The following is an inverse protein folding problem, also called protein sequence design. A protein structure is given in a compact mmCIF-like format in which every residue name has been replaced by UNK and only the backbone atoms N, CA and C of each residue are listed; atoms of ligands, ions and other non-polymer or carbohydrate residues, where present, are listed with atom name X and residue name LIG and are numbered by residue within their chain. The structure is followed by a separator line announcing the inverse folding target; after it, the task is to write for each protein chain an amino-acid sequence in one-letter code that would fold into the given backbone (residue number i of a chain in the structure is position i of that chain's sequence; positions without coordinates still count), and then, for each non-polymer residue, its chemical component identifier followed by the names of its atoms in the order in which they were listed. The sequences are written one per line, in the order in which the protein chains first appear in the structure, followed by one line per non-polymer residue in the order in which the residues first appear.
data_IF_661465061137
#
_entry.id   IF_661465061137
#
_cell.length_a   1.000
_cell.length_b   1.000
_cell.length_c   1.000
_cell.angle_alpha   90.00
_cell.angle_beta   90.00
_cell.angle_gamma   90.00
#
_symmetry.space_group_name_H-M   'P 1'
#
loop_
_entity.id
_entity.type
_entity.pdbx_description
1 polymer ?
#
# COMPACT_ATOMS: atom_id res chain seq x y z
N UNK A 1 50.73 -11.10 -24.83
CA UNK A 1 49.33 -10.62 -25.32
C UNK A 1 48.20 -11.33 -24.69
N UNK A 2 47.93 -12.86 -23.95
CA UNK A 2 47.15 -13.48 -23.42
C UNK A 2 46.91 -12.93 -21.77
N UNK A 3 48.03 -12.85 -21.16
CA UNK A 3 48.30 -12.05 -19.96
C UNK A 3 47.81 -11.00 -19.59
N UNK A 4 47.85 -9.58 -20.63
CA UNK A 4 47.41 -8.51 -20.63
C UNK A 4 46.15 -8.39 -21.13
N UNK A 5 45.30 -9.04 -21.78
CA UNK A 5 44.13 -9.45 -21.85
C UNK A 5 43.02 -9.92 -20.36
N UNK A 6 43.90 -10.76 -19.77
CA UNK A 6 43.26 -11.35 -18.32
C UNK A 6 43.72 -10.25 -17.32
N UNK A 7 44.53 -9.59 -17.03
CA UNK A 7 44.84 -8.18 -16.48
C UNK A 7 43.58 -6.65 -16.65
N UNK A 8 43.36 -6.54 -17.84
CA UNK A 8 42.56 -5.48 -17.99
C UNK A 8 40.89 -6.54 -18.02
N UNK A 9 40.61 -7.87 -17.98
CA UNK A 9 39.37 -8.08 -17.38
C UNK A 9 39.35 -8.07 -16.02
N UNK A 10 40.54 -7.99 -15.72
CA UNK A 10 40.29 -7.95 -13.78
C UNK A 10 40.20 -6.88 -13.41
N UNK A 11 40.88 -5.55 -14.07
CA UNK A 11 40.73 -4.51 -13.96
C UNK A 11 39.25 -3.53 -14.10
N UNK A 12 38.62 -4.39 -15.20
CA UNK A 12 37.41 -3.70 -15.30
C UNK A 12 36.33 -4.72 -14.76
N UNK A 13 36.18 -5.67 -14.14
CA UNK A 13 35.75 -6.32 -12.57
C UNK A 13 35.53 -5.82 -11.28
N UNK A 14 36.34 -4.97 -11.18
CA UNK A 14 36.70 -3.91 -9.97
C UNK A 14 36.27 -2.88 -9.78
N UNK A 15 36.50 -2.44 -11.18
CA UNK A 15 35.32 -0.87 -11.44
C UNK A 15 33.72 -1.15 -11.36
N UNK A 16 33.19 -2.14 -11.36
CA UNK A 16 32.18 -2.45 -11.18
C UNK A 16 31.35 -2.93 -9.48
N UNK A 17 32.23 -2.77 -9.11
CA UNK A 17 31.61 -3.22 -7.32
C UNK A 17 31.52 -1.60 -6.61
N UNK A 18 32.13 -0.55 -7.10
CA UNK A 18 32.02 0.72 -6.56
C UNK A 18 30.61 1.99 -6.57
N UNK A 19 29.95 1.35 -7.99
CA UNK A 19 28.67 1.76 -8.05
C UNK A 19 27.04 1.77 -7.60
N UNK A 20 27.34 0.71 -6.19
CA UNK A 20 26.22 0.01 -5.46
C UNK A 20 26.52 -0.15 -4.31
N UNK A 21 26.58 1.39 -3.67
CA UNK A 21 27.34 1.62 -2.05
C UNK A 21 26.31 3.06 -1.38
N UNK A 22 24.87 3.23 -2.79
CA UNK A 22 24.35 4.76 -1.78
C UNK A 22 22.84 3.81 -1.26
N UNK A 23 23.02 3.38 -0.16
CA UNK A 23 21.92 3.32 0.64
C UNK A 23 20.87 5.08 0.88
N UNK A 24 20.69 5.45 -0.51
CA UNK A 24 19.64 6.19 -0.40
C UNK A 24 18.26 5.91 0.01
N UNK A 25 18.01 5.73 1.08
CA UNK A 25 16.76 5.95 1.38
C UNK A 25 16.10 6.91 0.88
N UNK A 26 15.13 7.00 0.36
CA UNK A 26 14.83 9.25 -0.74
C UNK A 26 14.19 9.18 1.07
N UNK A 27 14.98 10.30 1.06
CA UNK A 27 14.16 11.18 2.74
C UNK A 27 13.05 12.36 1.89
N UNK A 28 11.71 11.75 1.96
CA UNK A 28 10.61 12.26 1.60
C UNK A 28 11.22 13.72 1.34
N UNK A 29 11.25 14.56 0.12
CA UNK A 29 11.89 15.67 0.06
C UNK A 29 10.72 16.47 0.68
N UNK A 30 10.82 17.41 1.79
CA UNK A 30 9.62 17.89 2.49
C UNK A 30 8.92 18.84 1.16
N UNK A 31 8.87 19.48 0.30
CA UNK A 31 8.50 19.80 -0.63
C UNK A 31 7.49 19.05 -1.64
N UNK A 32 7.80 18.19 -1.39
CA UNK A 32 6.76 16.90 -2.54
C UNK A 32 5.27 16.62 -2.04
N UNK A 33 4.59 17.34 -2.60
CA UNK A 33 2.79 16.97 -2.49
C UNK A 33 2.92 15.56 -2.03
N UNK A 34 2.73 14.89 -1.00
CA UNK A 34 2.15 13.30 -0.84
C UNK A 34 0.94 13.32 -1.24
N UNK A 35 1.11 12.18 -2.05
CA UNK A 35 -0.28 11.58 -2.63
C UNK A 35 -0.63 10.29 -2.32
N UNK A 36 -1.81 10.22 -1.48
CA UNK A 36 -1.99 8.85 -0.91
C UNK A 36 -3.59 8.43 -1.90
N UNK A 37 -3.41 6.55 -2.49
CA UNK A 37 -4.57 6.13 -2.72
C UNK A 37 -4.92 5.68 -1.79
N UNK A 38 -6.66 6.18 -2.09
CA UNK A 38 -7.21 5.22 -0.46
C UNK A 38 -8.45 4.03 -1.55
N UNK A 39 -8.07 2.89 -1.00
CA UNK A 39 -9.47 1.78 -1.36
C UNK A 39 -10.67 1.98 -0.74
N UNK A 40 -11.87 1.93 -1.19
CA UNK A 40 -12.88 2.20 0.09
C UNK A 40 -13.80 1.24 -0.65
N UNK A 41 -14.98 1.20 -0.71
CA UNK A 41 -16.51 0.61 -1.23
C UNK A 41 -17.11 0.85 -2.62
N UNK A 42 -18.25 0.91 -3.16
CA UNK A 42 -18.85 1.66 -4.18
C UNK A 42 -19.49 3.04 -3.68
N UNK A 43 -19.45 3.66 -4.88
CA UNK A 43 -20.03 5.10 -4.48
C UNK A 43 -20.99 5.64 -3.72
N UNK A 44 -21.39 4.48 -3.50
CA UNK A 44 -23.11 4.87 -2.70
C UNK A 44 -22.81 4.42 -1.38
N UNK A 45 -21.77 3.85 -0.62
CA UNK A 45 -21.37 3.12 0.62
C UNK A 45 -21.05 3.89 1.69
N UNK A 46 -20.63 3.72 2.68
CA UNK A 46 -20.33 4.73 3.90
C UNK A 46 -18.68 4.62 3.83
N UNK A 47 -18.13 3.90 3.47
CA UNK A 47 -16.53 3.92 3.15
C UNK A 47 -16.30 4.84 2.05
N UNK A 48 -16.60 5.00 1.16
CA UNK A 48 -16.57 6.14 0.07
C UNK A 48 -16.70 7.55 0.33
N UNK A 49 -18.00 7.77 1.17
CA UNK A 49 -18.54 8.93 1.73
C UNK A 49 -17.65 9.30 2.69
N UNK A 50 -17.60 8.62 3.60
CA UNK A 50 -15.73 8.62 4.74
C UNK A 50 -15.07 8.96 4.34
N UNK A 51 -14.41 8.34 3.16
CA UNK A 51 -13.10 8.72 3.22
C UNK A 51 -12.98 10.14 2.08
N UNK A 52 -14.37 10.69 1.74
CA UNK A 52 -13.99 11.67 0.67
C UNK A 52 -14.10 13.05 1.97
N UNK A 53 -15.06 12.94 2.69
CA UNK A 53 -14.87 14.20 3.94
C UNK A 53 -13.87 13.78 4.74
N UNK A 54 -12.95 13.03 5.03
CA UNK A 54 -11.94 12.76 5.68
C UNK A 54 -10.67 13.20 4.93
N UNK A 55 -10.54 12.73 3.94
CA UNK A 55 -9.48 13.40 2.88
C UNK A 55 -9.77 14.79 2.74
N UNK A 56 -11.14 15.64 2.35
CA UNK A 56 -10.90 16.35 2.61
C UNK A 56 -10.46 17.69 3.40
N UNK A 57 -10.96 17.15 5.08
CA UNK A 57 -10.33 17.72 6.05
C UNK A 57 -8.65 17.76 6.03
N UNK A 58 -7.85 16.40 5.99
CA UNK A 58 -6.81 16.06 6.02
C UNK A 58 -6.13 16.69 4.84
N UNK A 59 -6.71 16.74 3.98
CA UNK A 59 -6.19 17.83 2.35
C UNK A 59 -5.71 19.33 2.85
N UNK A 60 -6.24 19.53 3.52
CA UNK A 60 -6.68 21.33 3.99
C UNK A 60 -5.33 21.59 5.33
N UNK A 61 -5.22 20.15 6.30
CA UNK A 61 -4.61 20.39 7.39
C UNK A 61 -2.91 20.17 6.87
N UNK A 62 -2.81 19.35 5.73
CA UNK A 62 -1.14 18.34 6.28
C UNK A 62 -0.99 18.44 4.32
N UNK A 63 -1.90 19.57 3.57
CA UNK A 63 -1.58 19.86 2.00
C UNK A 63 -1.03 18.14 1.46
N UNK A 64 -1.64 16.92 1.94
CA UNK A 64 -1.85 16.05 0.77
C UNK A 64 -2.67 15.66 0.08
N UNK A 65 -2.51 15.09 -0.80
CA UNK A 65 -3.82 14.54 -1.93
C UNK A 65 -4.17 13.38 -1.58
N UNK A 66 -5.64 13.08 -1.57
CA UNK A 66 -6.27 12.20 -1.26
C UNK A 66 -6.70 11.57 -2.48
N UNK A 67 -6.39 10.62 -3.10
CA UNK A 67 -7.05 9.83 -4.43
C UNK A 67 -8.15 8.78 -3.64
N UNK A 68 -9.54 9.49 -3.91
CA UNK A 68 -10.50 7.73 -3.37
C UNK A 68 -10.91 7.31 -4.47
N UNK A 69 -10.65 5.87 -4.56
CA UNK A 69 -10.96 4.82 -5.28
C UNK A 69 -12.05 4.02 -4.92
N UNK A 70 -13.27 3.81 -5.58
CA UNK A 70 -14.51 2.97 -5.24
C UNK A 70 -13.73 1.66 -5.62
N UNK A 71 -14.23 0.66 -4.97
CA UNK A 71 -13.82 -0.37 -5.14
C UNK A 71 -14.81 -1.93 -4.94
N UNK A 72 -14.68 -2.90 -5.04
CA UNK A 72 -14.92 -3.87 -5.09
C UNK A 72 -15.47 -4.39 -2.76
N UNK A 73 -14.75 -3.42 -2.10
CA UNK A 73 -14.84 -3.47 -0.12
C UNK A 73 -13.65 -4.53 0.10
N UNK A 74 -13.52 -4.78 0.89
CA UNK A 74 -12.50 -5.02 2.00
C UNK A 74 -11.77 -6.29 1.22
N UNK A 75 -12.47 -7.49 0.20
CA UNK A 75 -11.20 -8.02 -0.10
C UNK A 75 -10.38 -7.96 -0.96
N UNK A 76 -11.08 -6.89 -2.42
CA UNK A 76 -10.52 -5.83 -2.80
C UNK A 76 -9.34 -5.06 -2.37
N UNK A 77 -10.09 -4.68 -1.15
CA UNK A 77 -9.18 -3.43 -0.90
C UNK A 77 -7.46 -4.11 -0.13
N UNK A 78 -7.64 -4.87 0.45
CA UNK A 78 -6.50 -6.49 0.94
C UNK A 78 -5.92 -6.63 -0.30
N UNK A 79 -6.04 -6.92 -1.13
CA UNK A 79 -5.38 -7.45 -2.22
C UNK A 79 -5.14 -6.52 -2.68
N UNK A 80 -5.77 -5.29 -3.12
CA UNK A 80 -4.77 -4.03 -4.24
C UNK A 80 -3.88 -3.08 -2.93
N UNK A 81 -3.83 -3.89 -1.66
CA UNK A 81 -2.84 -3.14 -0.73
C UNK A 81 -1.28 -3.88 -1.14
N UNK A 82 -1.61 -5.31 -1.14
CA UNK A 82 -0.75 -5.89 -1.21
C UNK A 82 -0.25 -6.21 -2.67
N UNK A 83 -1.06 -5.91 -3.38
CA UNK A 83 -0.89 -5.69 -5.12
C UNK A 83 0.36 -4.22 -5.27
N UNK A 84 0.25 -3.68 -4.25
CA UNK A 84 0.85 -1.59 -4.85
C UNK A 84 0.05 -0.72 -5.33
N UNK A 85 -1.57 -1.17 -5.57
CA UNK A 85 -2.14 -0.12 -5.85
C UNK A 85 -2.72 0.61 -4.99
N UNK A 86 -2.87 0.84 -3.74
CA UNK A 86 -3.13 1.49 -2.59
C UNK A 86 -2.44 1.59 -1.55
N UNK A 87 -2.52 2.79 -1.43
CA UNK A 87 -1.27 3.29 0.29
C UNK A 87 -2.32 3.17 1.35
N UNK A 88 -3.22 2.88 1.15
CA UNK A 88 -4.55 2.75 1.87
C UNK A 88 -5.88 2.37 1.67
N UNK A 89 -6.89 1.53 2.45
CA UNK A 89 -7.54 0.94 2.36
C UNK A 89 -8.89 1.28 3.63
N UNK A 90 -10.08 1.35 3.68
CA UNK A 90 -10.65 0.57 4.53
C UNK A 90 -11.35 -0.49 4.50
N UNK A 91 -11.43 -1.33 5.56
CA UNK A 91 -11.59 -2.55 5.26
C UNK A 91 -11.94 -3.42 6.69
N UNK A 92 -13.09 -4.31 6.78
CA UNK A 92 -13.43 -4.45 8.05
C UNK A 92 -12.61 -5.48 8.54
N UNK A 93 -12.76 -5.24 10.10
CA UNK A 93 -12.12 -6.52 10.77
C UNK A 93 -11.80 -7.65 10.61
N UNK A 94 -13.37 -8.26 10.45
CA UNK A 94 -13.12 -9.78 10.17
C UNK A 94 -12.47 -9.89 9.03
N UNK A 95 -12.61 -9.55 7.96
CA UNK A 95 -11.96 -9.61 6.91
C UNK A 95 -10.32 -9.57 6.63
N UNK A 96 -9.64 -8.61 7.42
CA UNK A 96 -8.48 -8.42 7.75
C UNK A 96 -8.08 -9.57 8.57
N UNK A 97 -8.04 -10.29 9.65
CA UNK A 97 -8.32 -11.76 10.28
C UNK A 97 -7.48 -12.31 9.62
N UNK A 98 -9.30 -12.93 8.64
CA UNK A 98 -9.10 -14.11 7.33
C UNK A 98 -7.38 -13.36 6.87
N UNK A 99 -7.62 -12.78 6.21
CA UNK A 99 -6.05 -12.41 5.07
C UNK A 99 -5.22 -12.41 5.86
N UNK A 100 -5.13 -12.49 7.19
CA UNK A 100 -3.53 -12.45 7.39
C UNK A 100 -3.08 -13.36 8.48
N UNK A 101 -4.11 -14.50 8.94
CA UNK A 101 -3.73 -15.62 9.20
C UNK A 101 -4.48 -16.92 8.47
N UNK A 102 -4.72 -16.44 6.91
CA UNK A 102 -5.03 -17.25 6.04
C UNK A 102 -6.38 -18.45 6.02
N UNK A 103 -7.56 -17.71 6.45
CA UNK A 103 -8.07 -18.01 7.12
C UNK A 103 -9.50 -18.28 6.32
N UNK A 104 -9.45 -17.83 4.80
CA UNK A 104 -10.30 -18.34 3.80
C UNK A 104 -9.40 -18.09 2.67
N UNK A 105 -9.19 -19.40 2.20
CA UNK A 105 -8.46 -19.76 0.75
C UNK A 105 -8.81 -19.62 -0.61
N UNK A 106 -10.39 -18.85 -0.68
CA UNK A 106 -11.06 -18.34 -1.60
C UNK A 106 -10.52 -17.23 -2.14
N UNK A 107 -10.94 -16.00 -1.13
CA UNK A 107 -10.17 -14.89 -1.16
C UNK A 107 -8.48 -14.69 -1.01
N UNK A 108 -8.08 -15.45 -0.23
CA UNK A 108 -6.74 -15.29 0.14
C UNK A 108 -6.12 -16.33 -0.21
N UNK A 109 -5.50 -16.72 -0.79
CA UNK A 109 -4.61 -17.56 -1.69
C UNK A 109 -3.27 -18.48 -0.41
N UNK A 110 -2.90 -16.81 -0.11
CA UNK A 110 -1.46 -16.88 1.12
C UNK A 110 -2.03 -15.80 2.03
N UNK A 111 -1.08 -15.91 3.26
CA UNK A 111 -1.61 -15.08 4.38
C UNK A 111 -0.79 -13.48 3.67
N UNK A 112 -1.35 -12.22 4.03
CA UNK A 112 -1.19 -11.20 3.30
C UNK A 112 -0.99 -10.53 4.52
N UNK A 113 0.60 -10.33 4.96
CA UNK A 113 0.98 -9.63 6.29
C UNK A 113 1.43 -8.58 6.37
N UNK A 114 1.18 -7.85 4.94
CA UNK A 114 1.96 -7.00 4.50
C UNK A 114 1.56 -5.38 4.59
N UNK A 115 0.40 -5.67 5.46
CA UNK A 115 -0.33 -4.10 5.67
C UNK A 115 0.06 -3.90 7.30
N UNK A 116 -0.39 -2.49 7.85
CA UNK A 116 -0.07 -1.83 8.96
C UNK A 116 -1.47 -1.47 9.70
N UNK A 117 -2.28 -1.45 10.71
CA UNK A 117 -3.44 -0.62 10.79
C UNK A 117 -3.21 0.46 11.63
N UNK A 118 -4.36 1.45 10.84
CA UNK A 118 -3.81 3.03 11.57
C UNK A 118 -4.64 3.17 12.35
N UNK A 119 -6.08 2.82 12.67
CA UNK A 119 -6.75 2.70 13.38
C UNK A 119 -8.53 2.61 13.02
N UNK A 120 -9.54 2.26 14.30
CA UNK A 120 -10.51 2.08 13.53
C UNK A 120 -11.60 3.05 13.25
N UNK A 121 -12.44 3.10 12.44
CA UNK A 121 -13.10 4.60 11.44
C UNK A 121 -14.51 4.63 12.55
N UNK A 122 -15.55 3.72 12.67
CA UNK A 122 -16.30 2.98 13.21
C UNK A 122 -17.10 1.46 13.20
N UNK A 123 -18.04 1.50 14.08
CA UNK A 123 -18.49 0.25 14.11
C UNK A 123 -19.91 -0.05 13.21
N UNK A 124 -19.61 -0.85 12.27
CA UNK A 124 -20.55 -1.72 11.86
C UNK A 124 -21.02 -2.91 12.80
N UNK A 125 -22.94 -2.46 12.79
CA UNK A 125 -23.61 -3.23 14.20
C UNK A 125 -24.55 -4.37 12.85
N UNK A 126 -24.19 -5.25 12.91
CA UNK A 126 -25.67 -6.73 12.52
C UNK A 126 -26.48 -5.93 12.50
N UNK A 127 -27.73 -5.79 11.61
CA UNK A 127 -29.07 -6.29 11.73
C UNK A 127 -30.00 -6.79 11.11
N UNK A 128 -30.54 -7.53 11.88
CA UNK A 128 -31.77 -8.73 11.60
C UNK A 128 -33.43 -8.12 11.13
N UNK A 129 -33.65 -7.99 9.87
CA UNK A 129 -35.00 -7.34 9.60
C UNK A 129 -35.96 -8.51 9.27
N UNK A 130 -36.72 -8.65 10.33
CA UNK A 130 -37.71 -9.67 9.84
C UNK A 130 -39.04 -9.06 9.87
#
# INVERSE_FOLDING_TARGET
MKKLLALMMAAMMLLCCVACGGNDTPTPDSNTPVSLTVGTGGTAGTYYAYTNAVGMILGETTGYTYNVISTGGSVANINGIEDGDYNMAIVQNDTMIKAYNKLDDFNFPSAITSFSVLGEVYSEVMQIVV
#
